data_IF_649262577166
#
_entry.id   IF_649262577166
#
_cell.length_a   1.000
_cell.length_b   1.000
_cell.length_c   1.000
_cell.angle_alpha   90.00
_cell.angle_beta   90.00
_cell.angle_gamma   90.00
#
_symmetry.space_group_name_H-M   'P 1'
#
loop_
_entity.id
_entity.type
_entity.pdbx_description
1 polymer ?
#
# COMPACT_ATOMS: atom_id res chain seq x y z
N UNK A 1 1.65 4.58 -8.92
CA UNK A 1 3.02 3.65 -8.17
C UNK A 1 2.90 3.43 -6.63
N UNK A 2 2.80 1.98 -6.05
CA UNK A 2 2.44 1.98 -4.70
C UNK A 2 3.76 1.57 -4.19
N UNK A 3 4.13 2.40 -3.23
CA UNK A 3 5.54 2.20 -2.59
C UNK A 3 5.15 2.11 -0.90
N UNK A 4 6.22 1.28 -0.17
CA UNK A 4 5.50 0.77 0.93
C UNK A 4 7.09 0.69 1.76
N UNK A 5 6.76 1.54 2.95
CA UNK A 5 7.78 1.89 3.66
C UNK A 5 8.19 1.56 5.21
N UNK A 6 8.97 0.65 5.11
CA UNK A 6 9.29 0.12 6.36
C UNK A 6 10.73 -0.01 7.33
N UNK A 7 9.93 1.23 8.63
CA UNK A 7 11.18 1.54 9.17
C UNK A 7 11.28 0.31 11.26
N UNK A 8 11.80 0.23 12.00
CA UNK A 8 11.82 -0.23 12.84
C UNK A 8 10.90 -0.50 14.02
N UNK A 9 10.09 0.99 13.72
CA UNK A 9 9.27 1.47 14.44
C UNK A 9 7.04 1.63 13.56
N UNK A 10 7.46 1.44 12.18
CA UNK A 10 5.81 1.73 11.62
C UNK A 10 6.46 1.49 10.31
N UNK A 11 5.21 1.22 9.88
CA UNK A 11 5.08 0.99 8.22
C UNK A 11 4.16 2.22 7.52
N UNK A 12 4.73 2.87 6.58
CA UNK A 12 3.75 3.64 6.22
C UNK A 12 4.22 3.36 4.40
N UNK A 13 2.98 3.26 3.60
CA UNK A 13 2.89 3.63 2.35
C UNK A 13 2.19 4.20 1.47
N UNK A 14 2.80 4.87 0.44
CA UNK A 14 2.37 5.89 -0.29
C UNK A 14 1.69 5.61 -2.02
N UNK A 15 0.86 6.23 -2.37
CA UNK A 15 0.73 6.15 -4.01
C UNK A 15 1.23 7.43 -4.68
N UNK A 16 2.32 7.23 -5.01
CA UNK A 16 2.79 8.85 -5.97
C UNK A 16 2.65 8.34 -7.21
N UNK A 17 1.96 9.40 -7.85
CA UNK A 17 1.66 9.85 -9.29
C UNK A 17 3.73 9.61 -9.81
N UNK A 18 3.46 9.32 -11.44
CA UNK A 18 4.53 9.81 -11.63
C UNK A 18 5.57 10.74 -11.76
N UNK A 19 5.08 12.03 -11.64
CA UNK A 19 5.62 13.05 -11.07
C UNK A 19 6.65 13.49 -10.06
N UNK A 20 6.32 12.45 -8.87
CA UNK A 20 6.56 12.39 -7.62
C UNK A 20 5.86 12.61 -6.53
N UNK A 21 4.75 13.45 -6.83
CA UNK A 21 3.68 13.82 -6.37
C UNK A 21 2.58 12.39 -5.39
N UNK A 22 2.47 12.73 -4.11
CA UNK A 22 1.68 11.74 -3.28
C UNK A 22 0.37 11.92 -3.31
N UNK A 23 -0.20 10.81 -4.10
CA UNK A 23 -1.77 11.49 -3.85
C UNK A 23 -2.69 10.74 -2.70
N UNK A 24 -2.31 9.57 -2.61
CA UNK A 24 -2.80 8.76 -0.89
C UNK A 24 -1.61 8.82 -0.37
N UNK A 25 -2.03 8.68 0.92
CA UNK A 25 -0.81 7.81 2.07
C UNK A 25 -1.84 7.45 3.22
N UNK A 26 -1.11 6.24 4.06
CA UNK A 26 -1.54 5.48 4.94
C UNK A 26 -0.65 5.54 5.95
N UNK A 27 -0.18 5.57 7.25
CA UNK A 27 0.73 5.06 7.68
C UNK A 27 0.21 4.96 9.72
N UNK A 28 1.01 4.06 9.49
CA UNK A 28 1.02 3.16 11.31
C UNK A 28 0.93 4.12 12.18
N UNK A 29 1.96 5.29 12.06
CA UNK A 29 1.70 6.54 12.77
C UNK A 29 0.82 7.29 12.95
N UNK A 30 -0.52 7.47 12.19
CA UNK A 30 -1.33 7.67 12.41
C UNK A 30 -2.37 7.26 13.79
N UNK A 31 -3.07 8.06 14.53
CA UNK A 31 -3.61 7.74 15.14
C UNK A 31 -4.96 6.79 15.38
N UNK A 32 -5.70 7.20 14.52
CA UNK A 32 -6.57 6.62 13.82
C UNK A 32 -6.62 4.59 13.47
N UNK A 33 -5.54 4.59 12.52
CA UNK A 33 -4.79 3.27 12.70
C UNK A 33 -4.28 2.52 13.94
N UNK A 34 -3.09 3.55 14.59
CA UNK A 34 -2.69 2.79 15.75
C UNK A 34 -3.29 2.23 16.30
N UNK A 35 -4.36 2.98 17.25
CA UNK A 35 -5.22 2.43 18.15
C UNK A 35 -6.00 1.60 17.80
N UNK A 36 -6.17 0.86 16.94
CA UNK A 36 -6.76 -0.59 16.75
C UNK A 36 -5.60 -1.26 16.36
N UNK A 37 -4.52 -1.49 16.51
CA UNK A 37 -3.39 -2.52 16.28
C UNK A 37 -2.59 -2.62 17.39
N UNK A 38 -2.19 -3.58 17.72
CA UNK A 38 -1.65 -4.57 18.79
C UNK A 38 -0.37 -4.07 18.59
N UNK A 39 0.36 -3.85 17.49
CA UNK A 39 1.69 -3.62 16.96
C UNK A 39 1.79 -2.85 15.69
N UNK A 40 2.52 -1.67 15.90
CA UNK A 40 2.80 -1.27 14.31
C UNK A 40 3.68 -1.80 13.74
N UNK A 41 4.06 -2.36 13.68
CA UNK A 41 5.19 -3.36 13.12
C UNK A 41 4.95 -4.47 11.98
N UNK A 42 3.93 -5.03 12.85
CA UNK A 42 3.80 -6.70 12.57
C UNK A 42 2.90 -7.11 11.28
N UNK A 43 3.00 -7.89 10.91
CA UNK A 43 1.65 -8.69 9.50
C UNK A 43 0.63 -8.04 9.59
N UNK A 44 -0.02 -8.21 10.36
CA UNK A 44 -1.08 -8.07 10.95
C UNK A 44 -1.42 -6.24 10.44
N UNK A 45 -0.45 -5.51 10.75
CA UNK A 45 -0.28 -4.16 10.75
C UNK A 45 -0.14 -3.91 9.11
N UNK A 46 0.72 -4.33 8.53
CA UNK A 46 0.92 -4.46 7.10
C UNK A 46 -0.30 -4.67 6.37
N UNK A 47 -1.32 -6.02 6.98
CA UNK A 47 -2.61 -6.25 6.56
C UNK A 47 -3.38 -4.85 6.51
N UNK A 48 -4.17 -4.53 7.87
CA UNK A 48 -4.80 -3.21 8.11
C UNK A 48 -4.37 -2.06 7.40
N UNK A 49 -3.11 -2.08 6.89
CA UNK A 49 -2.71 -1.09 6.24
C UNK A 49 -3.43 -0.76 5.02
N UNK A 50 -2.86 -2.01 3.97
CA UNK A 50 -3.27 -2.43 2.74
C UNK A 50 -5.15 -2.44 2.63
N UNK A 51 -5.68 -2.47 3.34
CA UNK A 51 -6.87 -2.51 3.60
C UNK A 51 -7.68 -0.75 3.57
N UNK A 52 -6.75 -0.13 4.76
CA UNK A 52 -6.84 1.60 4.40
C UNK A 52 -6.47 2.55 3.44
N UNK A 53 -5.30 1.61 2.79
CA UNK A 53 -4.93 2.41 1.57
C UNK A 53 -5.96 2.02 0.37
N UNK A 54 -6.40 1.05 -0.02
CA UNK A 54 -7.00 0.02 -0.82
C UNK A 54 -8.66 1.21 -0.50
N UNK A 55 -9.12 1.67 0.21
CA UNK A 55 -10.22 2.45 0.81
C UNK A 55 -9.70 3.56 0.50
N UNK A 56 -9.09 4.02 0.74
CA UNK A 56 -8.71 5.74 0.71
C UNK A 56 -7.95 5.84 -1.00
N UNK A 57 -7.95 4.86 -1.75
CA UNK A 57 -7.23 4.93 -3.54
C UNK A 57 -8.61 4.74 -3.82
N UNK A 58 -9.84 3.81 -3.68
CA UNK A 58 -11.36 3.90 -4.27
C UNK A 58 -11.92 5.22 -4.27
N UNK A 59 -12.15 5.70 -3.08
CA UNK A 59 -12.60 7.25 -2.61
C UNK A 59 -11.97 7.96 -3.03
N UNK A 60 -10.55 8.43 -3.66
CA UNK A 60 -9.74 9.54 -4.23
C UNK A 60 -10.62 8.65 -6.05
N UNK A 61 -10.85 7.48 -6.38
CA UNK A 61 -11.10 7.53 -7.45
C UNK A 61 -9.61 6.57 -8.30
N UNK A 62 -8.67 6.28 -7.37
CA UNK A 62 -7.58 5.32 -8.38
C UNK A 62 -8.19 4.17 -8.18
N UNK A 63 -8.15 2.95 -9.45
CA UNK A 63 -8.53 1.91 -9.20
C UNK A 63 -6.87 0.97 -9.82
N UNK A 64 -6.29 1.29 -10.73
CA UNK A 64 -4.94 0.46 -11.35
C UNK A 64 -3.74 1.50 -10.31
N UNK A 65 -3.02 0.55 -9.82
CA UNK A 65 -1.54 1.57 -9.18
C UNK A 65 -0.55 -0.03 -9.66
N UNK A 66 0.57 0.41 -10.21
CA UNK A 66 1.51 -0.73 -9.96
C UNK A 66 2.89 -0.43 -8.57
N UNK A 67 2.46 -1.43 -8.07
CA UNK A 67 3.57 -2.05 -7.06
C UNK A 67 4.97 -1.83 -7.64
N UNK A 68 5.31 -1.20 -6.80
CA UNK A 68 6.81 -0.96 -7.10
C UNK A 68 8.04 -1.66 -6.15
N UNK A 69 7.93 -2.82 -6.30
CA UNK A 69 9.38 -3.35 -4.92
C UNK A 69 10.01 -2.98 -5.07
N UNK A 70 11.06 -2.86 -4.10
CA UNK A 70 12.08 -2.21 -4.64
C UNK A 70 13.14 -3.16 -4.64
N UNK A 71 13.18 -4.42 -4.33
CA UNK A 71 14.02 -5.83 -4.54
C UNK A 71 13.40 -6.71 -4.36
N UNK A 72 13.72 -7.78 -5.30
CA UNK A 72 13.04 -9.21 -5.55
C UNK A 72 12.79 -10.19 -3.93
N UNK A 73 13.95 -9.92 -3.38
CA UNK A 73 13.56 -10.84 -1.96
C UNK A 73 12.18 -10.27 -1.03
N UNK A 74 11.85 -8.69 -1.23
CA UNK A 74 11.22 -7.99 -0.38
C UNK A 74 9.48 -8.64 -0.46
N UNK A 75 9.48 -9.57 -1.81
CA UNK A 75 7.90 -10.49 -1.88
C UNK A 75 8.06 -11.80 -1.85
N UNK A 76 9.16 -11.89 -1.43
CA UNK A 76 9.35 -13.62 -0.02
C UNK A 76 8.98 -13.03 1.13
N UNK A 77 8.70 -11.91 2.03
CA UNK A 77 8.19 -11.34 3.33
C UNK A 77 6.37 -11.87 2.92
N UNK A 78 6.07 -12.66 4.07
CA UNK A 78 4.81 -12.60 4.52
C UNK A 78 3.99 -11.43 4.31
N UNK A 79 4.43 -10.76 5.30
CA UNK A 79 3.77 -8.88 5.58
C UNK A 79 3.60 -8.21 4.19
N UNK A 80 4.28 -8.37 3.38
CA UNK A 80 4.26 -7.74 1.76
C UNK A 80 2.83 -8.28 1.16
N UNK A 81 3.49 -9.86 1.16
CA UNK A 81 2.70 -10.70 0.21
C UNK A 81 1.03 -10.62 0.98
N UNK A 82 0.78 -10.42 2.36
CA UNK A 82 -0.53 -10.63 3.24
C UNK A 82 -0.86 -8.39 2.93
N UNK A 83 -0.08 -7.55 2.65
CA UNK A 83 -0.53 -6.31 2.29
C UNK A 83 -0.84 -5.70 0.56
N UNK A 84 -0.35 -7.01 -0.23
CA UNK A 84 -0.90 -6.88 -1.34
C UNK A 84 -2.07 -7.65 -1.78
N UNK A 85 -2.32 -8.80 -1.12
CA UNK A 85 -3.36 -9.22 -0.97
C UNK A 85 -4.86 -8.05 -0.48
N UNK A 86 -4.28 -7.58 0.82
CA UNK A 86 -5.27 -6.99 1.35
C UNK A 86 -5.71 -5.18 0.97
N UNK A 87 -4.71 -5.20 -0.43
CA UNK A 87 -5.49 -4.20 -1.02
C UNK A 87 -5.90 -4.37 -2.52
N UNK A 88 -5.51 -5.64 -3.35
CA UNK A 88 -6.50 -6.41 -3.87
C UNK A 88 -8.00 -6.85 -3.79
N UNK A 89 -7.91 -7.25 -2.68
CA UNK A 89 -8.81 -7.86 -1.59
C UNK A 89 -9.90 -6.30 -1.46
N UNK A 90 -9.25 -5.33 -1.45
CA UNK A 90 -9.80 -4.10 -1.22
C UNK A 90 -10.46 -3.05 -2.54
N UNK A 91 -10.43 -3.68 -3.55
CA UNK A 91 -10.55 -3.81 -4.99
C UNK A 91 -9.93 -3.15 -5.92
N UNK A 92 -8.58 -2.86 -5.68
CA UNK A 92 -7.52 -2.11 -5.94
C UNK A 92 -6.38 -2.24 -6.98
N UNK A 93 -6.64 -2.89 -8.25
CA UNK A 93 -5.95 -3.92 -8.96
C UNK A 93 -4.25 -3.20 -8.76
N UNK A 94 -3.56 -4.36 -8.66
CA UNK A 94 -1.78 -3.77 -8.35
C UNK A 94 -0.98 -3.60 -10.00
N UNK A 95 -2.06 -2.98 -11.46
CA UNK A 95 -1.12 -3.30 -12.50
C UNK A 95 -2.01 -2.94 -13.53
N UNK A 96 -1.13 -1.98 -13.94
CA UNK A 96 -1.51 -0.60 -14.71
C UNK A 96 -1.69 -1.36 -15.87
N UNK A 97 -2.87 -0.90 -16.75
CA UNK A 97 -3.02 -1.53 -18.50
C UNK A 97 -1.93 -0.97 -18.84
N UNK A 98 -2.00 -1.31 -20.13
CA UNK A 98 -1.07 -0.96 -21.39
C UNK A 98 -1.40 0.67 -22.18
N UNK A 99 -1.00 1.04 -22.46
CA UNK A 99 -1.11 2.69 -23.50
C UNK A 99 -1.39 1.97 -24.34
N UNK A 100 -2.16 2.06 -25.00
CA UNK A 100 -3.17 2.05 -26.25
C UNK A 100 -1.98 3.05 -26.69
N UNK A 101 -0.94 2.52 -28.05
CA UNK A 101 -0.91 3.95 -28.85
C UNK A 101 -1.71 3.77 -30.38
N UNK A 102 -2.22 5.29 -31.01
CA UNK A 102 -3.22 5.16 -31.94
C UNK A 102 -2.32 5.67 -33.00
#
# INVERSE_FOLDING_TARGET
RLRLERTQHYVEAFVERCNGDVVVSASTREWAIKRHLYSPKGVAACKNLGRVIAQRCLEAGINFVNFKAVIPWEYRCDSIQEFQKAVEEGGVVLREPRRIYR
#
